data_IF_280859535992
#
_entry.id   IF_280859535992
#
_cell.length_a   1.000
_cell.length_b   1.000
_cell.length_c   1.000
_cell.angle_alpha   90.00
_cell.angle_beta   90.00
_cell.angle_gamma   90.00
#
_symmetry.space_group_name_H-M   'P 1'
#
loop_
_entity.id
_entity.type
_entity.pdbx_description
1 polymer ?
#
# COMPACT_ATOMS: atom_id res chain seq x y z
N UNK A 1 7.40 10.38 5.15
CA UNK A 1 7.10 10.39 3.93
C UNK A 1 7.09 8.50 3.94
N UNK A 2 6.00 8.33 3.11
CA UNK A 2 6.14 6.85 3.18
C UNK A 2 7.02 5.98 2.03
N UNK A 3 7.83 6.80 1.53
CA UNK A 3 9.08 6.36 0.43
C UNK A 3 9.98 6.18 1.39
N UNK A 4 10.52 6.48 2.94
CA UNK A 4 11.49 6.13 3.62
C UNK A 4 11.34 5.22 4.75
N UNK A 5 10.32 3.91 4.31
CA UNK A 5 10.07 3.37 5.07
C UNK A 5 10.32 1.88 4.81
N UNK A 6 11.66 1.84 4.22
CA UNK A 6 12.59 0.57 4.11
C UNK A 6 11.14 -0.33 3.07
N UNK A 7 10.84 -0.24 2.22
CA UNK A 7 10.06 -0.79 1.27
C UNK A 7 10.48 -0.88 -0.47
N UNK A 8 10.47 -2.15 -1.12
CA UNK A 8 11.39 -2.02 -2.25
C UNK A 8 9.85 -1.56 -3.73
N UNK A 9 8.79 -1.27 -3.29
CA UNK A 9 7.91 -1.26 -4.53
C UNK A 9 7.29 -0.33 -4.71
N UNK A 10 7.52 1.30 -5.37
CA UNK A 10 6.99 1.91 -5.91
C UNK A 10 6.63 1.30 -6.84
N UNK A 11 5.46 1.18 -7.53
CA UNK A 11 4.80 1.23 -8.79
C UNK A 11 4.53 2.39 -9.43
N UNK A 12 4.42 2.78 -10.49
CA UNK A 12 4.42 4.40 -10.95
C UNK A 12 3.09 4.23 -11.85
N UNK A 13 3.00 3.41 -11.97
CA UNK A 13 1.03 3.10 -13.49
C UNK A 13 0.62 1.93 -12.68
N UNK A 14 -0.80 1.99 -13.32
CA UNK A 14 -1.78 1.00 -13.32
C UNK A 14 -1.21 0.09 -14.28
N UNK A 15 -0.78 -0.03 -15.52
CA UNK A 15 -0.52 -1.03 -16.20
C UNK A 15 0.07 -2.22 -15.84
N UNK A 16 1.44 -1.34 -14.79
CA UNK A 16 2.46 -2.32 -13.45
C UNK A 16 0.94 -3.06 -12.85
N UNK A 17 0.14 -2.23 -12.13
CA UNK A 17 -0.55 -3.23 -11.49
C UNK A 17 -1.19 -3.88 -11.58
N UNK A 18 -1.70 -4.05 -13.02
CA UNK A 18 -2.41 -5.44 -13.07
C UNK A 18 -1.74 -6.46 -13.80
N UNK A 19 -0.39 -6.42 -14.35
CA UNK A 19 0.38 -7.35 -14.51
C UNK A 19 0.84 -7.58 -12.61
N UNK A 20 1.03 -6.93 -12.37
CA UNK A 20 1.38 -7.79 -10.43
C UNK A 20 0.30 -8.66 -10.09
N UNK A 21 -0.83 -7.84 -10.27
CA UNK A 21 -2.53 -9.03 -9.95
C UNK A 21 -2.67 -10.34 -10.44
N UNK A 22 -1.85 -10.02 -11.71
CA UNK A 22 -1.81 -11.75 -12.60
C UNK A 22 -1.04 -12.39 -12.42
N UNK A 23 0.47 -11.67 -12.07
CA UNK A 23 1.41 -12.77 -11.54
C UNK A 23 2.33 -12.48 -10.59
N UNK A 24 1.33 -12.43 -8.76
CA UNK A 24 1.75 -12.29 -7.84
C UNK A 24 3.40 -12.69 -7.48
N UNK A 25 4.14 -11.95 -7.21
CA UNK A 25 5.70 -13.15 -7.05
C UNK A 25 5.19 -14.11 -5.86
N UNK A 26 5.86 -15.12 -6.02
CA UNK A 26 5.67 -16.05 -5.26
C UNK A 26 6.44 -16.01 -4.04
N UNK A 27 5.90 -15.66 -2.86
CA UNK A 27 6.23 -15.84 -1.48
C UNK A 27 7.31 -14.47 -1.76
N UNK A 28 7.39 -13.71 -1.06
CA UNK A 28 8.38 -12.38 -1.15
C UNK A 28 8.86 -12.16 0.44
N UNK A 29 9.91 -12.80 0.56
CA UNK A 29 10.25 -12.57 1.90
C UNK A 29 10.14 -11.42 2.84
N UNK A 30 9.93 -9.95 2.35
CA UNK A 30 9.09 -9.04 2.60
C UNK A 30 8.41 -8.61 2.02
N UNK A 31 6.95 -7.98 2.60
CA UNK A 31 5.83 -7.59 2.07
C UNK A 31 5.75 -6.24 0.90
N UNK A 32 5.40 -6.31 -0.23
CA UNK A 32 5.61 -5.42 -1.13
C UNK A 32 4.53 -4.92 -1.77
N UNK A 33 4.31 -3.64 -1.09
CA UNK A 33 2.90 -2.95 -1.62
C UNK A 33 3.58 -2.00 -2.96
N UNK A 34 2.07 -1.94 -3.68
CA UNK A 34 1.86 -1.32 -4.66
C UNK A 34 0.88 -0.12 -4.24
N UNK A 35 1.44 1.28 -4.60
CA UNK A 35 0.28 2.23 -4.51
C UNK A 35 0.47 3.00 -6.01
N UNK A 36 -0.60 3.51 -6.66
CA UNK A 36 -0.61 4.52 -7.51
C UNK A 36 -0.38 5.67 -7.16
N UNK A 37 0.99 6.21 -8.06
CA UNK A 37 1.28 7.75 -8.22
C UNK A 37 -0.01 8.70 -7.74
N UNK A 38 -1.28 8.35 -8.54
CA UNK A 38 -2.11 9.29 -8.46
C UNK A 38 -3.05 9.27 -6.65
N UNK A 39 -3.10 8.18 -5.89
CA UNK A 39 -3.91 7.82 -5.01
C UNK A 39 -2.74 8.57 -4.04
N UNK A 40 -1.18 8.22 -3.71
CA UNK A 40 -0.48 8.76 -3.13
C UNK A 40 -0.73 10.43 -3.30
N UNK A 41 -0.36 11.00 -4.50
CA UNK A 41 -0.40 12.35 -4.76
C UNK A 41 -1.53 13.12 -4.25
N UNK A 42 -2.89 12.41 -4.38
CA UNK A 42 -4.23 12.98 -3.89
C UNK A 42 -4.30 12.73 -2.18
N UNK A 43 -3.48 11.31 -1.88
CA UNK A 43 -3.89 10.68 -0.67
C UNK A 43 -3.48 11.83 0.47
N UNK A 44 -2.03 12.12 0.24
CA UNK A 44 -1.23 13.20 1.11
C UNK A 44 -0.76 14.56 0.49
N UNK A 45 -0.92 15.49 1.94
CA UNK A 45 -0.71 16.71 1.50
C UNK A 45 1.17 17.02 1.48
N UNK A 46 1.55 17.97 0.74
CA UNK A 46 3.04 18.10 0.63
C UNK A 46 3.66 18.45 2.30
N UNK A 47 3.14 18.22 3.54
CA UNK A 47 3.70 17.72 4.89
C UNK A 47 3.79 16.42 5.02
N UNK A 48 3.37 15.62 4.50
CA UNK A 48 3.16 14.16 4.38
C UNK A 48 1.63 13.88 5.24
N UNK A 49 1.03 14.64 5.63
CA UNK A 49 -0.22 13.78 6.08
C UNK A 49 -1.46 13.46 5.32
N UNK A 50 -1.80 12.40 5.77
CA UNK A 50 -2.99 11.58 4.44
C UNK A 50 -3.88 12.32 5.09
N UNK A 51 -4.44 12.79 4.00
CA UNK A 51 -5.71 14.07 4.00
C UNK A 51 -7.03 13.06 3.16
N UNK A 52 -7.15 12.39 1.66
CA UNK A 52 -7.55 11.09 1.45
C UNK A 52 -7.54 9.91 1.78
N UNK A 53 -8.55 8.82 1.67
CA UNK A 53 -8.30 7.34 1.25
C UNK A 53 -7.03 7.26 0.79
N UNK A 54 -6.29 6.09 0.96
CA UNK A 54 -5.33 5.41 -0.26
C UNK A 54 -5.52 3.99 -0.04
N UNK A 55 -5.67 3.26 -1.14
CA UNK A 55 -5.40 2.13 -1.76
C UNK A 55 -4.25 1.81 -1.83
N UNK A 56 -3.90 0.40 -1.22
CA UNK A 56 -2.73 -0.28 -1.76
C UNK A 56 -2.83 -1.11 -1.68
N UNK A 57 -2.05 -2.23 -3.35
CA UNK A 57 -2.08 -3.32 -3.65
C UNK A 57 -1.07 -3.90 -2.67
N UNK A 58 -1.25 -4.78 -1.56
CA UNK A 58 -0.44 -5.83 -0.44
C UNK A 58 0.18 -7.29 -1.43
N UNK A 59 0.71 -7.48 -1.90
CA UNK A 59 1.56 -8.68 -2.01
C UNK A 59 2.49 -9.28 -0.60
N UNK A 60 2.19 -10.22 -0.14
CA UNK A 60 2.84 -10.99 1.19
C UNK A 60 1.68 -11.22 2.32
N UNK A 61 2.66 -11.39 3.02
CA UNK A 61 1.00 -11.43 4.74
C UNK A 61 0.41 -10.51 5.33
N UNK A 62 -0.90 -10.47 4.65
CA UNK A 62 -1.63 -9.22 5.15
C UNK A 62 -1.25 -9.09 7.07
N UNK A 63 -1.17 -9.26 7.86
CA UNK A 63 -1.22 -9.46 9.33
C UNK A 63 0.18 -8.87 9.52
N UNK A 64 1.18 -8.97 9.03
CA UNK A 64 2.20 -8.19 8.99
C UNK A 64 2.60 -6.86 8.40
N UNK A 65 2.00 -6.69 7.31
CA UNK A 65 1.22 -5.68 6.39
C UNK A 65 0.58 -4.30 7.36
N UNK A 66 -0.44 -4.96 8.13
CA UNK A 66 -1.52 -4.10 9.09
C UNK A 66 -0.28 -3.76 10.33
N UNK A 67 0.54 -4.58 10.86
CA UNK A 67 1.26 -4.59 11.76
C UNK A 67 1.96 -3.51 11.80
N UNK A 68 3.25 -3.12 10.55
CA UNK A 68 3.72 -2.38 10.18
C UNK A 68 2.79 -1.11 10.09
N UNK A 69 2.13 -0.93 9.42
CA UNK A 69 0.91 0.46 8.82
C UNK A 69 1.23 1.04 10.58
N UNK A 70 0.51 0.34 11.49
CA UNK A 70 -0.13 0.92 12.97
C UNK A 70 1.55 0.96 13.61
N UNK A 71 2.84 0.42 13.34
CA UNK A 71 3.89 0.95 14.00
C UNK A 71 4.37 2.43 13.13
N UNK A 72 3.76 2.99 12.11
CA UNK A 72 3.74 4.14 11.49
C UNK A 72 2.95 5.31 11.90
N UNK A 73 1.79 5.00 12.70
CA UNK A 73 0.69 5.39 13.66
C UNK A 73 -0.29 5.51 12.44
N UNK A 74 -0.32 4.98 11.06
CA UNK A 74 -1.35 4.85 9.57
C UNK A 74 -2.27 3.57 10.11
N UNK A 75 -3.84 4.10 10.01
CA UNK A 75 -4.59 3.36 10.13
C UNK A 75 -5.06 3.25 8.93
N UNK A 76 -5.83 1.83 8.28
CA UNK A 76 -6.41 1.17 7.31
C UNK A 76 -7.36 0.09 7.55
N UNK A 77 -7.78 -0.32 6.65
CA UNK A 77 -8.24 -1.85 6.42
C UNK A 77 -8.54 -2.64 4.97
N UNK A 78 -7.76 -3.94 5.00
CA UNK A 78 -8.42 -5.06 4.03
C UNK A 78 -9.75 -4.82 4.00
N UNK A 79 -9.76 -5.25 2.24
CA UNK A 79 -10.96 -5.02 1.60
C UNK A 79 -11.59 -6.25 1.99
N UNK A 80 -13.19 -6.41 2.06
CA UNK A 80 -13.80 -7.80 2.40
C UNK A 80 -13.63 -8.77 1.25
N UNK A 81 -13.62 -8.00 0.03
CA UNK A 81 -13.69 -8.81 -1.08
C UNK A 81 -12.68 -9.25 -1.91
N UNK A 82 -11.05 -8.48 -1.24
CA UNK A 82 -9.96 -8.67 -2.11
C UNK A 82 -9.02 -8.11 -0.99
N UNK A 83 -8.57 -9.53 -0.63
CA UNK A 83 -7.90 -9.99 0.81
C UNK A 83 -5.94 -9.27 0.19
N UNK A 84 -5.76 -8.65 -0.83
CA UNK A 84 -4.58 -8.10 -1.61
C UNK A 84 -4.89 -6.29 -1.67
N UNK A 85 -6.24 -5.80 -1.21
CA UNK A 85 -6.79 -4.36 -1.20
C UNK A 85 -6.52 -3.69 0.14
N UNK A 86 -5.66 -3.13 0.85
CA UNK A 86 -5.75 -2.15 2.10
C UNK A 86 -5.94 -0.94 1.29
N UNK A 87 -6.97 -0.51 2.74
CA UNK A 87 -7.46 1.07 2.17
C UNK A 87 -6.89 1.71 3.45
N UNK A 88 -6.12 2.58 3.56
CA UNK A 88 -5.59 3.28 4.76
C UNK A 88 -6.79 4.67 5.02
N UNK A 89 -7.21 4.93 5.86
CA UNK A 89 -8.36 5.76 6.16
C UNK A 89 -7.59 6.78 7.09
N UNK A 90 -7.74 8.05 6.75
CA UNK A 90 -7.06 9.32 7.43
C UNK A 90 -7.72 9.08 8.76
N UNK A 91 -6.24 9.44 9.78
CA UNK A 91 -7.15 9.35 11.55
C UNK A 91 -7.76 10.75 11.67
#
# INVERSE_FOLDING_TARGET
MLKNLGWTGEVQDTGRWHKVRQNPPVRPEKPIFYVTREARDEGFDSAGNQVRPVEFFVVGNPEQFTSVMIQHQLYGQFSASDRMLYCLIPA
#
